data_IF_896986991464
#
_entry.id   IF_896986991464
#
_cell.length_a   1.000
_cell.length_b   1.000
_cell.length_c   1.000
_cell.angle_alpha   90.00
_cell.angle_beta   90.00
_cell.angle_gamma   90.00
#
_symmetry.space_group_name_H-M   'P 1'
#
loop_
_entity.id
_entity.type
_entity.pdbx_description
1 polymer ?
#
# COMPACT_ATOMS: atom_id res chain seq x y z
N UNK A 1 25.99 -7.29 17.34
CA UNK A 1 25.77 -6.25 17.82
C UNK A 1 24.42 -6.39 19.47
N UNK A 2 22.94 -6.96 18.84
CA UNK A 2 22.25 -7.29 19.55
C UNK A 2 22.95 -8.09 20.93
N UNK A 3 24.13 -9.10 20.32
CA UNK A 3 24.69 -9.97 21.29
C UNK A 3 25.43 -9.10 22.89
N UNK A 4 25.91 -7.79 22.01
CA UNK A 4 26.83 -7.03 22.60
C UNK A 4 26.01 -6.20 24.32
N UNK A 5 25.02 -5.92 23.44
CA UNK A 5 24.45 -5.23 24.30
C UNK A 5 23.23 -5.86 25.50
N UNK A 6 22.87 -6.74 24.97
CA UNK A 6 22.53 -8.12 25.64
C UNK A 6 23.40 -8.37 26.92
N UNK A 7 24.93 -8.52 26.34
CA UNK A 7 26.11 -8.82 27.75
C UNK A 7 26.61 -7.29 28.23
N UNK A 8 25.37 -6.22 28.10
CA UNK A 8 25.79 -5.18 28.42
C UNK A 8 27.18 -4.33 28.29
N UNK A 9 27.92 -4.80 26.92
CA UNK A 9 29.30 -4.40 26.48
C UNK A 9 28.89 -2.89 25.68
N UNK A 10 27.59 -2.49 25.63
CA UNK A 10 27.50 -1.36 25.11
C UNK A 10 26.38 -0.58 25.47
N UNK A 11 26.12 0.89 25.29
CA UNK A 11 24.59 1.48 25.71
C UNK A 11 23.83 1.49 24.63
N UNK A 12 22.67 1.52 24.97
CA UNK A 12 21.34 1.20 24.09
C UNK A 12 21.15 2.47 23.16
N UNK A 13 21.87 3.81 22.96
CA UNK A 13 22.02 4.29 21.80
C UNK A 13 22.37 3.27 20.59
N UNK A 14 23.57 2.95 20.94
CA UNK A 14 23.77 2.51 19.50
C UNK A 14 22.67 1.19 18.99
N UNK A 15 22.17 0.65 19.76
CA UNK A 15 21.09 -0.55 19.26
C UNK A 15 20.05 0.45 18.73
N UNK A 16 19.54 1.79 18.98
CA UNK A 16 18.79 2.30 18.62
C UNK A 16 19.52 3.10 17.03
N UNK A 17 20.25 3.39 17.43
CA UNK A 17 20.63 3.78 15.91
C UNK A 17 20.82 2.69 15.17
N UNK A 18 20.58 1.63 15.71
CA UNK A 18 20.59 0.65 13.99
C UNK A 18 19.32 0.28 14.14
N UNK A 19 18.71 0.51 14.49
CA UNK A 19 17.02 0.19 14.82
C UNK A 19 16.65 1.39 13.59
N UNK A 20 17.29 2.57 13.69
CA UNK A 20 16.46 3.40 12.80
C UNK A 20 17.25 2.94 11.43
N UNK A 21 18.00 2.70 11.29
CA UNK A 21 19.05 2.44 9.93
C UNK A 21 18.05 1.20 9.15
N UNK A 22 18.08 0.08 10.21
CA UNK A 22 17.14 -1.23 9.85
C UNK A 22 15.98 -0.74 8.73
N UNK A 23 15.05 0.42 9.88
CA UNK A 23 13.69 1.00 9.07
C UNK A 23 14.17 1.00 7.37
N UNK A 24 15.45 2.10 7.41
CA UNK A 24 15.86 2.48 6.29
C UNK A 24 15.89 1.68 5.49
N UNK A 25 16.83 0.81 5.99
CA UNK A 25 17.21 -1.20 4.80
C UNK A 25 16.27 -1.68 4.25
N UNK A 26 15.19 -1.74 4.99
CA UNK A 26 14.40 -2.57 4.78
C UNK A 26 12.96 -1.98 3.80
N UNK A 27 13.11 -0.84 3.62
CA UNK A 27 12.69 -0.38 2.19
C UNK A 27 13.35 -0.56 0.99
N UNK A 28 14.46 -0.61 1.03
CA UNK A 28 15.34 -1.02 -0.41
C UNK A 28 14.77 -2.34 -1.61
N UNK A 29 14.22 -2.74 -0.54
CA UNK A 29 13.73 -4.15 -1.11
C UNK A 29 12.02 -4.10 -1.92
N UNK A 30 11.25 -2.75 -0.99
CA UNK A 30 10.07 -2.58 -1.63
C UNK A 30 10.65 -1.45 -3.33
N UNK A 31 11.40 -0.81 -2.98
CA UNK A 31 11.80 -0.26 -4.29
C UNK A 31 12.04 -0.92 -5.12
N UNK A 32 12.55 -1.84 -5.09
CA UNK A 32 13.41 -3.13 -5.96
C UNK A 32 12.25 -3.77 -6.49
N UNK A 33 11.03 -3.97 -5.74
CA UNK A 33 9.44 -4.83 -5.70
C UNK A 33 8.94 -3.88 -6.65
N UNK A 34 8.95 -2.56 -6.82
CA UNK A 34 7.76 -1.67 -7.29
C UNK A 34 8.43 -1.77 -8.81
N UNK A 35 9.60 -1.65 -9.19
CA UNK A 35 10.37 -1.93 -10.86
C UNK A 35 9.86 -2.87 -11.72
N UNK A 36 8.96 -2.03 -12.53
CA UNK A 36 8.26 -2.78 -13.54
C UNK A 36 6.40 -3.00 -12.93
N UNK A 37 6.53 -2.32 -12.15
CA UNK A 37 4.90 -2.52 -11.17
C UNK A 37 4.50 -1.00 -11.31
N UNK A 38 2.39 -1.16 -11.30
CA UNK A 38 2.13 0.14 -11.55
C UNK A 38 2.49 1.37 -10.85
N UNK A 39 2.31 2.55 -11.55
CA UNK A 39 2.36 3.84 -11.02
C UNK A 39 1.90 4.01 -9.61
N UNK A 40 0.89 3.28 -9.26
CA UNK A 40 0.57 3.67 -7.81
C UNK A 40 1.51 2.87 -7.49
N UNK A 41 2.26 1.69 -7.40
CA UNK A 41 2.86 0.42 -6.82
C UNK A 41 4.09 1.35 -6.38
N UNK A 42 4.38 2.12 -7.74
CA UNK A 42 5.77 2.99 -7.38
C UNK A 42 5.83 3.97 -6.75
N UNK A 43 4.70 4.96 -6.78
CA UNK A 43 4.30 5.97 -5.51
C UNK A 43 4.37 5.51 -3.82
N UNK A 44 3.83 4.33 -3.85
CA UNK A 44 3.75 3.55 -2.20
C UNK A 44 4.88 3.47 -2.23
N UNK A 45 5.76 2.70 -2.91
CA UNK A 45 7.42 2.46 -2.48
C UNK A 45 7.94 4.03 -2.46
N UNK A 46 7.79 4.21 -3.44
CA UNK A 46 8.64 5.86 -2.75
C UNK A 46 8.12 6.75 -1.55
N UNK A 47 6.83 6.89 -1.48
CA UNK A 47 6.06 6.91 -0.06
C UNK A 47 6.78 6.53 1.53
N UNK A 48 6.92 5.09 1.07
CA UNK A 48 7.57 4.59 2.21
C UNK A 48 8.86 4.54 2.27
N UNK A 49 9.56 4.93 1.38
CA UNK A 49 11.16 5.14 1.40
C UNK A 49 11.58 6.39 2.30
N UNK A 50 10.59 7.13 1.23
CA UNK A 50 11.17 9.09 1.82
C UNK A 50 10.87 9.19 3.14
N UNK A 51 9.48 8.53 3.75
CA UNK A 51 8.90 8.51 4.89
C UNK A 51 9.83 7.85 5.75
N UNK A 52 10.27 6.60 5.63
CA UNK A 52 11.31 5.89 6.65
C UNK A 52 12.59 7.01 6.70
N UNK A 53 13.02 7.21 5.26
CA UNK A 53 14.49 7.70 5.62
C UNK A 53 13.88 9.39 6.82
N UNK A 54 13.31 9.84 5.91
CA UNK A 54 13.11 11.29 6.83
C UNK A 54 12.96 11.07 8.56
N UNK A 55 12.15 9.99 8.93
CA UNK A 55 11.52 9.72 9.63
C UNK A 55 12.75 9.01 10.97
N UNK A 56 13.67 8.40 10.55
CA UNK A 56 14.97 7.89 10.82
C UNK A 56 16.03 8.99 11.07
N UNK A 57 16.09 9.77 10.06
CA UNK A 57 16.95 11.57 10.17
C UNK A 57 16.44 12.46 11.56
N UNK A 58 14.77 12.56 11.24
CA UNK A 58 14.28 13.30 12.33
C UNK A 58 14.65 12.51 13.35
N UNK A 59 14.73 11.31 14.29
CA UNK A 59 14.93 10.38 15.00
C UNK A 59 16.56 10.48 15.68
N UNK A 60 17.15 10.39 15.08
CA UNK A 60 18.57 10.23 15.18
C UNK A 60 19.03 11.88 15.77
N UNK A 61 18.24 12.86 15.83
CA UNK A 61 18.21 14.50 16.41
C UNK A 61 18.05 14.18 17.94
N UNK A 62 16.79 13.25 18.08
CA UNK A 62 16.45 12.83 19.03
C UNK A 62 16.47 11.42 19.72
N UNK A 63 17.77 11.20 19.28
CA UNK A 63 18.69 9.64 19.87
C UNK A 63 18.47 9.36 21.48
N UNK A 64 18.76 10.13 21.82
CA UNK A 64 19.03 10.37 23.22
C UNK A 64 17.83 10.50 24.25
N UNK A 65 16.81 11.54 24.15
CA UNK A 65 15.95 11.29 24.97
C UNK A 65 14.95 10.41 24.41
N UNK A 66 15.18 9.73 23.51
CA UNK A 66 14.14 8.48 22.89
C UNK A 66 14.99 7.36 23.41
N UNK A 67 16.35 7.28 23.91
CA UNK A 67 16.31 6.07 24.05
C UNK A 67 16.44 5.97 25.92
N UNK A 68 16.27 7.30 26.06
CA UNK A 68 16.06 7.02 27.91
C UNK A 68 14.54 6.63 27.93
N UNK A 69 13.93 7.26 27.25
CA UNK A 69 12.05 6.59 27.03
C UNK A 69 11.93 5.23 27.28
N UNK A 70 13.33 4.31 25.79
CA UNK A 70 12.61 2.90 25.64
C UNK A 70 13.27 1.92 26.99
N UNK A 71 14.29 3.06 27.66
CA UNK A 71 15.16 2.07 28.55
C UNK A 71 13.86 2.49 29.51
N UNK A 72 12.83 3.36 30.24
CA UNK A 72 11.85 3.81 31.15
C UNK A 72 10.78 2.77 30.62
N UNK A 73 10.20 2.68 29.44
CA UNK A 73 9.45 1.80 29.13
C UNK A 73 9.39 0.22 29.54
N UNK A 74 10.62 -0.11 29.19
CA UNK A 74 11.35 -1.50 29.08
C UNK A 74 11.63 -1.88 30.56
N UNK A 75 11.96 -0.81 31.08
CA UNK A 75 12.15 -0.92 32.48
C UNK A 75 10.56 -1.30 33.79
N UNK A 76 10.20 -0.29 32.98
CA UNK A 76 8.38 -0.90 33.83
C UNK A 76 7.61 -2.35 33.65
N UNK A 77 8.39 -2.76 32.36
CA UNK A 77 7.77 -4.24 31.80
C UNK A 77 8.83 -5.20 32.05
N UNK A 78 9.79 -4.99 33.54
CA UNK A 78 10.87 -5.54 33.77
C UNK A 78 11.46 -6.44 32.87
N UNK A 79 11.35 -5.74 31.31
CA UNK A 79 12.47 -6.29 30.08
C UNK A 79 13.61 -6.40 30.32
N UNK A 80 14.07 -7.71 29.56
CA UNK A 80 15.80 -7.84 29.48
C UNK A 80 16.45 -6.45 28.68
N UNK A 81 17.59 -6.76 28.07
CA UNK A 81 18.32 -5.65 26.92
C UNK A 81 17.84 -6.46 25.86
N UNK A 82 17.81 -7.08 25.40
CA UNK A 82 16.97 -7.86 23.97
C UNK A 82 16.00 -7.19 24.23
N UNK A 83 14.36 -7.42 25.26
CA UNK A 83 13.25 -6.85 24.61
C UNK A 83 13.72 -5.21 24.88
N UNK A 84 14.44 -4.58 25.02
CA UNK A 84 14.81 -2.68 24.86
C UNK A 84 14.96 -2.53 23.60
N UNK A 85 15.04 -3.46 22.44
CA UNK A 85 15.47 -3.49 21.22
C UNK A 85 14.13 -3.25 20.61
N UNK A 86 13.93 -4.24 21.12
CA UNK A 86 12.63 -5.08 20.55
C UNK A 86 11.11 -3.53 20.88
N UNK A 87 11.18 -2.98 21.73
CA UNK A 87 10.63 -2.24 22.25
C UNK A 87 10.93 -0.81 22.02
N UNK A 88 11.93 -0.83 21.42
CA UNK A 88 12.64 0.35 20.09
C UNK A 88 11.86 0.31 19.12
N UNK A 89 11.82 -0.53 18.47
CA UNK A 89 11.29 -1.15 17.06
C UNK A 89 10.18 -1.23 17.03
N UNK A 90 9.57 -1.33 18.25
CA UNK A 90 7.60 -1.21 18.46
C UNK A 90 7.40 0.45 18.40
N UNK A 91 8.21 1.44 18.97
CA UNK A 91 7.48 2.69 19.77
C UNK A 91 8.34 3.51 18.31
N UNK A 92 9.55 2.81 17.70
CA UNK A 92 9.56 3.67 16.95
C UNK A 92 8.56 4.34 15.45
N UNK A 93 7.97 2.69 14.98
CA UNK A 93 6.85 2.58 14.15
C UNK A 93 5.77 2.92 14.59
N UNK A 94 5.21 3.21 16.28
CA UNK A 94 4.60 3.80 16.47
C UNK A 94 4.35 5.28 16.37
N UNK A 95 5.52 5.73 16.58
CA UNK A 95 5.20 7.21 16.93
C UNK A 95 5.55 7.75 15.35
N UNK A 96 6.05 6.97 14.28
CA UNK A 96 6.30 7.28 13.32
C UNK A 96 5.18 7.12 12.50
N UNK A 97 4.39 6.36 12.81
CA UNK A 97 2.81 5.50 11.72
C UNK A 97 1.90 6.70 12.10
N UNK A 98 2.09 7.50 13.10
CA UNK A 98 1.27 8.61 14.27
C UNK A 98 1.50 9.75 13.04
N UNK A 99 3.31 9.99 13.39
CA UNK A 99 3.46 11.12 12.88
C UNK A 99 3.13 11.87 10.79
N UNK A 100 3.32 10.60 10.05
CA UNK A 100 3.07 10.47 9.05
C UNK A 100 2.06 10.22 8.41
N UNK A 101 0.63 10.02 9.08
CA UNK A 101 -0.55 10.14 8.86
C UNK A 101 -0.99 11.86 8.25
N UNK A 102 -1.60 12.68 9.13
CA UNK A 102 -1.72 13.54 8.88
C UNK A 102 -0.85 14.30 7.64
N UNK A 103 0.58 13.86 6.83
CA UNK A 103 1.31 14.42 6.02
C UNK A 103 0.44 13.38 4.48
N UNK A 104 0.33 12.08 4.67
CA UNK A 104 -0.16 11.41 3.76
C UNK A 104 -0.58 12.32 2.51
N UNK A 105 -2.01 12.90 2.73
CA UNK A 105 -2.70 13.74 1.82
C UNK A 105 -1.81 14.38 0.74
N UNK A 106 -1.18 15.12 1.16
CA UNK A 106 0.10 16.20 0.92
C UNK A 106 1.60 15.93 0.05
N UNK A 107 1.39 14.48 0.78
CA UNK A 107 2.79 13.79 -0.08
C UNK A 107 2.08 12.64 -1.29
N UNK A 108 0.60 12.33 -1.05
CA UNK A 108 0.34 11.84 -2.45
C UNK A 108 0.09 12.92 -3.75
N UNK A 109 0.17 13.87 -3.17
CA UNK A 109 0.19 15.24 -4.20
C UNK A 109 1.18 15.36 -5.32
N UNK A 110 2.58 15.33 -4.24
CA UNK A 110 3.79 15.34 -4.17
C UNK A 110 4.42 14.29 -5.32
N UNK A 111 3.98 13.07 -4.92
CA UNK A 111 4.06 11.66 -5.35
C UNK A 111 3.69 11.86 -7.11
N UNK A 112 2.63 12.40 -7.29
CA UNK A 112 1.51 12.36 -8.53
C UNK A 112 2.29 13.19 -9.30
N UNK A 113 3.42 14.46 -8.90
CA UNK A 113 4.44 15.17 -9.83
C UNK A 113 5.64 14.38 -9.74
N UNK A 114 6.13 13.66 -9.11
CA UNK A 114 7.41 12.97 -9.03
C UNK A 114 7.80 11.43 -10.33
N UNK A 115 6.51 11.17 -10.11
CA UNK A 115 5.70 9.64 -10.80
C UNK A 115 4.51 10.09 -11.81
N UNK A 116 4.77 10.81 -12.78
CA UNK A 116 3.42 10.98 -13.40
C UNK A 116 2.89 9.70 -13.94
N UNK A 117 1.94 9.58 -14.16
CA UNK A 117 0.47 8.81 -14.84
C UNK A 117 -0.56 8.52 -14.14
N UNK A 118 -1.40 8.05 -14.69
CA UNK A 118 -2.39 7.12 -14.31
C UNK A 118 -2.53 6.07 -14.03
N UNK A 119 -2.51 5.00 -13.18
CA UNK A 119 -2.94 3.91 -13.38
C UNK A 119 -3.80 3.43 -14.24
N UNK A 120 -3.81 2.97 -15.56
CA UNK A 120 -4.48 2.76 -16.46
C UNK A 120 -6.06 2.23 -15.47
N UNK A 121 -5.55 0.70 -14.81
CA UNK A 121 -6.75 -0.07 -13.79
C UNK A 121 -7.03 0.57 -12.14
N UNK A 122 -7.56 2.18 -12.44
CA UNK A 122 -7.93 2.45 -10.88
C UNK A 122 -8.33 1.24 -9.95
N UNK A 123 -8.09 0.52 -8.78
CA UNK A 123 -9.10 0.02 -8.14
C UNK A 123 -9.80 -0.70 -8.46
N UNK A 124 -10.11 -1.65 -9.22
CA UNK A 124 -10.71 -2.36 -9.72
C UNK A 124 -11.40 -3.68 -9.06
N UNK A 125 -10.40 -4.50 -7.99
CA UNK A 125 -10.35 -5.36 -7.03
C UNK A 125 -11.72 -5.36 -6.16
N UNK A 126 -12.21 -4.42 -6.19
CA UNK A 126 -13.37 -3.81 -5.62
C UNK A 126 -14.78 -3.93 -6.47
N UNK A 127 -15.04 -4.83 -7.02
CA UNK A 127 -16.59 -4.90 -7.60
C UNK A 127 -16.83 -5.64 -6.38
N UNK A 128 -18.11 -5.22 -5.92
CA UNK A 128 -18.62 -5.56 -4.62
C UNK A 128 -19.19 -6.81 -5.20
N UNK A 129 -19.89 -7.90 -4.76
CA UNK A 129 -20.68 -8.55 -5.39
C UNK A 129 -22.09 -8.11 -5.44
N UNK A 130 -22.51 -9.00 -6.64
CA UNK A 130 -24.10 -8.56 -6.71
C UNK A 130 -24.95 -9.09 -5.48
N UNK A 131 -25.97 -8.51 -4.21
CA UNK A 131 -26.64 -8.68 -3.39
C UNK A 131 -27.83 -9.45 -3.67
N UNK A 132 -28.03 -10.88 -3.53
CA UNK A 132 -28.94 -11.77 -4.24
C UNK A 132 -30.14 -11.35 -3.25
N UNK A 133 -29.92 -11.16 -2.14
CA UNK A 133 -31.38 -10.37 -0.98
C UNK A 133 -31.90 -9.57 -1.72
N UNK A 134 -31.42 -8.62 -2.12
CA UNK A 134 -31.81 -7.33 -3.10
C UNK A 134 -33.07 -7.65 -3.77
N UNK A 135 -32.92 -9.29 -4.32
CA UNK A 135 -33.84 -9.64 -5.65
C UNK A 135 -35.14 -10.31 -4.90
N UNK A 136 -34.88 -10.76 -3.78
CA UNK A 136 -36.51 -10.86 -3.10
C UNK A 136 -36.92 -9.92 -2.35
N UNK A 137 -36.66 -9.18 -2.06
CA UNK A 137 -36.65 -7.82 -1.03
C UNK A 137 -37.29 -6.65 -1.90
N UNK A 138 -36.78 -6.35 -3.21
CA UNK A 138 -36.56 -4.97 -3.59
C UNK A 138 -36.55 -5.05 -5.32
N UNK A 139 -36.94 -5.85 -5.88
CA UNK A 139 -36.80 -6.15 -7.34
C UNK A 139 -36.57 -4.64 -8.37
N UNK A 140 -37.37 -3.75 -8.00
CA UNK A 140 -36.90 -2.46 -8.64
C UNK A 140 -35.47 -1.88 -7.99
N UNK A 141 -34.45 -2.45 -7.49
CA UNK A 141 -33.24 -2.23 -7.13
C UNK A 141 -32.35 -3.20 -6.86
N UNK A 142 -32.93 -4.29 -7.68
CA UNK A 142 -32.12 -5.65 -8.10
C UNK A 142 -31.56 -5.10 -10.01
N UNK A 143 -32.95 -4.51 -10.61
CA UNK A 143 -32.73 -4.26 -11.55
C UNK A 143 -31.63 -3.13 -11.66
N UNK A 144 -31.94 -1.78 -10.57
CA UNK A 144 -30.65 -0.90 -10.86
C UNK A 144 -29.41 -1.36 -11.13
N UNK A 145 -29.03 -1.76 -9.54
CA UNK A 145 -27.68 -2.84 -9.61
C UNK A 145 -27.30 -3.43 -10.94
N UNK A 146 -28.14 -4.05 -11.48
CA UNK A 146 -27.63 -4.55 -13.12
C UNK A 146 -27.30 -3.30 -14.00
N UNK A 147 -28.41 -2.49 -13.92
CA UNK A 147 -27.99 -1.26 -15.02
C UNK A 147 -26.58 -0.55 -14.68
N UNK A 148 -26.36 -0.15 -13.14
CA UNK A 148 -25.14 0.11 -12.74
C UNK A 148 -23.98 -0.36 -13.15
N UNK A 149 -23.89 -2.14 -12.68
CA UNK A 149 -22.84 -2.67 -13.10
C UNK A 149 -22.58 -2.83 -14.68
N UNK A 150 -23.77 -2.53 -15.19
CA UNK A 150 -23.48 -2.87 -17.24
C UNK A 150 -22.75 -1.77 -17.31
N UNK A 151 -23.31 -0.23 -16.86
CA UNK A 151 -22.45 0.95 -17.26
C UNK A 151 -20.59 0.72 -16.60
N UNK A 152 -20.54 -0.14 -15.44
CA UNK A 152 -19.01 -0.15 -15.26
C UNK A 152 -18.33 -0.92 -16.04
N UNK A 153 -18.76 -2.59 -16.91
CA UNK A 153 -18.51 -2.64 -17.99
C UNK A 153 -18.43 -1.91 -19.52
N UNK A 154 -19.08 -1.25 -19.69
CA UNK A 154 -19.19 -0.09 -20.92
C UNK A 154 -18.06 0.46 -20.60
N UNK A 155 -17.00 1.23 -19.25
CA UNK A 155 -16.58 2.08 -18.99
C UNK A 155 -14.87 1.18 -19.40
N UNK A 156 -14.66 0.16 -18.76
CA UNK A 156 -14.26 -1.21 -19.06
C UNK A 156 -13.84 -1.58 -20.42
N UNK A 157 -14.66 -1.97 -21.50
CA UNK A 157 -14.63 -2.15 -22.50
C UNK A 157 -13.83 -0.58 -23.50
N UNK A 158 -14.47 0.83 -22.83
CA UNK A 158 -14.06 1.49 -23.95
C UNK A 158 -12.79 1.69 -23.42
N UNK A 159 -12.14 1.34 -21.89
CA UNK A 159 -10.83 1.72 -21.63
C UNK A 159 -9.70 0.53 -22.75
N UNK A 160 -10.29 -0.88 -22.58
CA UNK A 160 -9.87 -1.98 -23.03
C UNK A 160 -9.46 -1.57 -24.69
N UNK A 161 -10.48 -0.79 -25.63
CA UNK A 161 -10.74 -0.64 -27.14
C UNK A 161 -9.09 0.93 -27.17
N UNK A 162 -9.34 1.24 -26.06
CA UNK A 162 -8.21 2.81 -25.86
C UNK A 162 -6.62 1.69 -26.01
N UNK A 163 -6.27 0.93 -25.23
CA UNK A 163 -5.53 0.28 -24.73
C UNK A 163 -5.08 -0.76 -25.72
N UNK A 164 -5.93 -1.52 -26.23
CA UNK A 164 -6.08 -1.76 -27.96
C UNK A 164 -5.21 -1.34 -28.94
N UNK A 165 -5.80 -0.07 -29.26
CA UNK A 165 -5.65 1.16 -30.18
C UNK A 165 -3.89 1.33 -29.62
N UNK A 166 -3.61 1.92 -28.65
CA UNK A 166 -2.25 2.21 -27.64
C UNK A 166 -1.22 0.86 -28.49
N UNK A 167 -1.61 -0.48 -27.94
CA UNK A 167 -1.14 -1.63 -28.41
C UNK A 167 -0.58 -1.09 -30.01
N UNK A 168 -1.48 -1.55 -30.83
CA UNK A 168 -1.48 -1.71 -32.12
C UNK A 168 0.03 -0.32 -32.56
N UNK A 169 -0.33 0.69 -31.67
CA UNK A 169 0.77 1.75 -32.51
C UNK A 169 1.97 1.92 -31.90
N UNK A 170 2.10 1.15 -30.50
CA UNK A 170 3.28 1.27 -29.67
C UNK A 170 3.76 -0.47 -29.85
N UNK A 171 3.45 -1.10 -30.32
CA UNK A 171 3.32 -2.75 -29.77
C UNK A 171 4.27 -2.45 -28.13
N UNK A 172 3.74 -2.05 -27.64
CA UNK A 172 4.35 -2.47 -26.17
C UNK A 172 3.79 -3.17 -25.41
N UNK A 173 4.35 -4.20 -24.64
CA UNK A 173 3.96 -5.52 -23.80
C UNK A 173 3.36 -5.37 -22.77
N UNK A 174 3.44 -4.20 -22.27
CA UNK A 174 2.64 -4.11 -20.79
C UNK A 174 1.16 -3.19 -21.14
N UNK A 175 0.72 -2.49 -22.47
CA UNK A 175 -0.78 -2.31 -23.33
C UNK A 175 -1.67 -3.56 -24.01
N UNK A 176 -0.50 -4.16 -24.43
CA UNK A 176 -1.18 -5.58 -24.02
C UNK A 176 -1.77 -6.34 -22.88
N UNK A 177 -0.91 -6.07 -21.91
CA UNK A 177 -1.12 -6.98 -20.81
C UNK A 177 -2.58 -6.15 -20.42
N UNK A 178 -2.42 -4.51 -19.80
CA UNK A 178 -3.32 -4.46 -19.81
C UNK A 178 -5.10 -4.21 -20.80
N UNK A 179 -4.72 -5.05 -21.56
CA UNK A 179 -6.12 -5.30 -22.76
C UNK A 179 -6.13 -6.78 -22.13
N UNK A 180 -5.30 -7.60 -22.01
CA UNK A 180 -5.79 -8.98 -21.59
C UNK A 180 -6.54 -9.28 -20.07
N UNK A 181 -6.17 -7.91 -19.09
CA UNK A 181 -6.91 -8.08 -17.58
C UNK A 181 -8.10 -7.04 -18.16
N UNK A 182 -8.48 -6.15 -18.59
CA UNK A 182 -9.61 -5.62 -18.92
C UNK A 182 -10.70 -6.45 -19.45
N UNK A 183 -10.12 -7.39 -20.11
CA UNK A 183 -11.10 -8.67 -21.30
C UNK A 183 -11.43 -10.03 -20.03
N UNK A 184 -10.66 -9.94 -18.70
CA UNK A 184 -11.24 -10.91 -17.90
C UNK A 184 -12.03 -9.95 -16.87
N UNK A 185 -11.39 -8.90 -16.57
CA UNK A 185 -12.78 -8.17 -16.36
C UNK A 185 -14.05 -8.31 -16.32
N UNK A 186 -13.95 -7.62 -18.06
CA UNK A 186 -15.33 -7.64 -18.50
C UNK A 186 -16.08 -9.11 -18.61
N UNK A 187 -15.20 -10.51 -18.66
CA UNK A 187 -16.02 -11.51 -18.31
C UNK A 187 -16.63 -11.86 -17.62
N UNK A 188 -15.97 -11.32 -15.98
CA UNK A 188 -15.86 -11.59 -14.80
C UNK A 188 -17.67 -10.98 -14.55
N UNK A 189 -17.59 -9.34 -15.07
CA UNK A 189 -18.83 -8.88 -14.88
C UNK A 189 -20.01 -9.47 -15.05
N UNK A 190 -19.25 -9.71 -16.73
CA UNK A 190 -20.66 -10.64 -17.96
C UNK A 190 -20.83 -11.64 -17.16
N UNK A 191 -20.08 -12.97 -16.48
CA UNK A 191 -20.80 -13.65 -15.70
C UNK A 191 -21.91 -14.12 -14.72
N UNK A 192 -21.35 -12.50 -13.92
CA UNK A 192 -21.88 -12.56 -12.67
C UNK A 192 -23.10 -11.83 -12.75
N UNK A 193 -23.75 -10.62 -14.18
CA UNK A 193 -24.31 -10.13 -14.00
C UNK A 193 -25.05 -11.53 -14.87
N UNK A 194 -25.18 -12.69 -15.67
CA UNK A 194 -25.87 -13.06 -16.02
C UNK A 194 -25.94 -14.40 -15.14
N UNK A 195 -25.44 -14.88 -14.06
CA UNK A 195 -25.82 -15.63 -13.25
C UNK A 195 -26.85 -14.72 -12.11
N UNK A 196 -26.83 -13.39 -12.19
CA UNK A 196 -27.54 -12.64 -10.97
C UNK A 196 -28.90 -12.53 -12.04
N UNK A 197 -29.12 -12.41 -13.36
CA UNK A 197 -30.19 -11.89 -14.11
C UNK A 197 -31.03 -13.04 -14.29
N UNK A 198 -30.70 -14.42 -14.31
CA UNK A 198 -31.09 -15.73 -14.08
C UNK A 198 -31.83 -15.90 -12.94
N UNK A 199 -31.44 -15.52 -11.74
CA UNK A 199 -32.27 -15.33 -10.37
C UNK A 199 -33.14 -14.32 -10.33
N UNK A 200 -33.25 -13.24 -10.99
CA UNK A 200 -34.46 -12.69 -11.22
C UNK A 200 -35.73 -12.76 -11.73
#
# INVERSE_FOLDING_TARGET
MQKIYENGGMSIIAPVAFVFGSNIGTTITKIFASIGGSASARRASLFHTLFNVFGAVIMMFFIVPYSNFILYVNGMMGGSNAMAIGVAHFFFNLIFCILVIPFVPSFIKLLKVIIPGEDKIKNRDKLEPLDEEIISRFPEGALRLVKDRTIVMVDLVHESLEASQSYLRTKDKEDYDVVMQLEEMVNKIDTNLTAYLRKL
#
